data_IF_906441218519
#
_entry.id   IF_906441218519
#
_cell.length_a   1.000
_cell.length_b   1.000
_cell.length_c   1.000
_cell.angle_alpha   90.00
_cell.angle_beta   90.00
_cell.angle_gamma   90.00
#
_symmetry.space_group_name_H-M   'P 1'
#
loop_
_entity.id
_entity.type
_entity.pdbx_description
1 polymer ?
#
# COMPACT_ATOMS: atom_id res chain seq x y z
N UNK A 1 -53.20 8.51 63.41
CA UNK A 1 -53.68 8.17 62.42
C UNK A 1 -53.72 9.22 61.30
N UNK A 2 -52.47 9.13 60.79
CA UNK A 2 -52.15 10.64 60.04
C UNK A 2 -52.23 9.97 58.53
N UNK A 3 -53.23 10.66 57.54
CA UNK A 3 -53.05 10.56 55.93
C UNK A 3 -51.38 11.06 55.44
N UNK A 4 -51.47 10.41 54.34
CA UNK A 4 -50.34 10.57 53.46
C UNK A 4 -50.31 11.66 52.71
N UNK A 5 -48.95 12.58 52.51
CA UNK A 5 -48.71 13.21 51.09
C UNK A 5 -47.38 12.44 50.64
N UNK A 6 -48.07 12.09 49.15
CA UNK A 6 -47.27 11.56 48.25
C UNK A 6 -45.96 12.09 47.80
N UNK A 7 -45.24 11.74 47.75
CA UNK A 7 -43.93 13.05 47.04
C UNK A 7 -43.71 11.89 45.93
N UNK A 8 -43.37 12.83 44.56
CA UNK A 8 -43.10 12.34 43.66
C UNK A 8 -41.64 12.06 43.20
N UNK A 9 -40.96 10.98 43.18
CA UNK A 9 -39.36 11.12 43.26
C UNK A 9 -38.71 11.23 41.63
N UNK A 10 -38.27 11.89 41.36
CA UNK A 10 -37.41 12.80 40.00
C UNK A 10 -36.72 12.02 39.68
N UNK A 11 -36.79 10.88 38.27
CA UNK A 11 -35.25 10.55 38.32
C UNK A 11 -34.02 11.00 37.67
N UNK A 12 -33.09 10.99 38.27
CA UNK A 12 -31.69 11.88 37.92
C UNK A 12 -31.38 10.42 36.46
N UNK A 13 -30.94 11.03 35.96
CA UNK A 13 -30.52 10.10 34.42
C UNK A 13 -29.18 10.00 34.94
N UNK A 14 -29.11 8.23 34.31
CA UNK A 14 -27.78 7.52 34.40
C UNK A 14 -26.15 7.79 34.55
N UNK A 15 -25.66 8.38 35.44
CA UNK A 15 -23.97 8.66 34.86
C UNK A 15 -23.41 7.15 34.27
N UNK A 16 -22.81 7.98 33.03
CA UNK A 16 -22.33 6.83 31.77
C UNK A 16 -21.10 6.31 33.22
N UNK A 17 -20.79 5.01 33.71
CA UNK A 17 -19.68 4.29 34.12
C UNK A 17 -18.69 3.94 33.26
N UNK A 18 -17.38 4.55 33.63
CA UNK A 18 -16.61 4.06 32.66
C UNK A 18 -16.19 3.20 32.52
N UNK A 19 -15.65 2.78 31.08
CA UNK A 19 -14.95 1.63 30.85
C UNK A 19 -13.62 1.34 32.11
N UNK A 20 -13.36 0.70 32.82
CA UNK A 20 -11.94 0.38 33.17
C UNK A 20 -11.64 -0.93 32.71
N UNK A 21 -11.36 -0.51 31.43
CA UNK A 21 -10.47 -1.85 30.79
C UNK A 21 -9.05 -1.81 31.70
N UNK A 22 -9.18 -2.99 33.17
CA UNK A 22 -8.13 -3.46 33.58
C UNK A 22 -6.92 -4.28 33.00
N UNK A 23 -6.00 -3.02 32.14
CA UNK A 23 -4.79 -3.40 31.51
C UNK A 23 -3.85 -4.30 32.37
N UNK A 24 -3.76 -5.51 32.20
CA UNK A 24 -3.28 -6.68 32.98
C UNK A 24 -1.73 -6.53 32.01
N UNK A 25 -0.40 -5.72 32.46
CA UNK A 25 0.95 -5.76 32.70
C UNK A 25 1.64 -5.55 31.46
N UNK A 26 2.31 -4.49 31.58
CA UNK A 26 2.73 -3.36 31.27
C UNK A 26 4.10 -3.72 30.71
N UNK A 27 4.02 -5.02 29.94
CA UNK A 27 5.46 -4.76 28.64
C UNK A 27 4.50 -4.26 27.64
N UNK A 28 5.48 -4.05 26.30
CA UNK A 28 5.67 -3.28 25.32
C UNK A 28 4.71 -4.13 24.30
N UNK A 29 3.55 -3.30 23.79
CA UNK A 29 2.31 -3.89 23.12
C UNK A 29 3.03 -3.95 21.67
N UNK A 30 3.34 -5.19 21.64
CA UNK A 30 4.40 -5.49 19.92
C UNK A 30 3.51 -5.87 19.52
N UNK A 31 3.17 -5.32 17.48
CA UNK A 31 3.00 -5.51 16.69
C UNK A 31 3.34 -6.54 15.85
N UNK A 32 2.33 -6.90 15.34
CA UNK A 32 2.95 -7.81 13.69
C UNK A 32 2.04 -8.02 12.71
N UNK A 33 3.29 -8.37 11.38
CA UNK A 33 3.31 -8.13 9.31
C UNK A 33 3.53 -9.06 9.19
N UNK A 34 3.05 -9.55 8.47
CA UNK A 34 3.42 -10.99 7.65
C UNK A 34 3.74 -9.98 5.93
N UNK A 35 4.51 -10.70 5.48
CA UNK A 35 5.22 -9.94 4.02
C UNK A 35 5.48 -11.36 3.55
N UNK A 36 4.92 -11.49 1.97
CA UNK A 36 5.04 -12.87 1.19
C UNK A 36 5.58 -11.70 -0.50
N UNK A 37 7.00 -12.37 -0.81
CA UNK A 37 7.49 -11.73 -1.80
C UNK A 37 7.90 -12.76 -2.72
N UNK A 38 7.73 -14.19 -2.41
CA UNK A 38 8.91 -15.34 -3.36
C UNK A 38 10.37 -15.27 -2.90
N UNK A 39 10.29 -14.53 -2.75
CA UNK A 39 12.12 -14.11 -2.15
C UNK A 39 12.45 -14.18 -0.61
N UNK A 40 11.97 -15.43 0.05
CA UNK A 40 11.85 -15.46 1.41
C UNK A 40 13.00 -15.40 2.44
N UNK A 41 14.22 -15.75 1.56
CA UNK A 41 15.64 -15.78 2.46
C UNK A 41 16.52 -13.76 2.15
N UNK A 42 16.01 -13.41 1.13
CA UNK A 42 16.60 -12.04 0.92
C UNK A 42 15.40 -10.66 1.35
N UNK A 43 14.67 -11.16 1.51
CA UNK A 43 13.38 -10.62 2.30
C UNK A 43 14.10 -10.68 3.85
N UNK A 44 14.11 -11.92 4.53
CA UNK A 44 14.09 -12.00 5.87
C UNK A 44 15.65 -11.12 6.07
N UNK A 45 16.52 -11.27 5.53
CA UNK A 45 17.99 -10.53 5.78
C UNK A 45 17.29 -8.99 5.75
N UNK A 46 16.78 -8.41 4.85
CA UNK A 46 16.90 -7.28 4.65
C UNK A 46 15.83 -7.02 6.01
N UNK A 47 14.71 -7.64 6.27
CA UNK A 47 14.44 -7.05 7.65
C UNK A 47 14.88 -7.57 8.83
N UNK A 48 15.77 -8.53 9.05
CA UNK A 48 16.52 -8.58 10.34
C UNK A 48 17.01 -7.38 10.41
N UNK A 49 18.39 -6.78 8.91
CA UNK A 49 18.97 -5.86 8.95
C UNK A 49 18.00 -4.09 9.50
N UNK A 50 16.61 -4.48 9.06
CA UNK A 50 15.96 -3.20 9.35
C UNK A 50 15.04 -3.25 11.11
N UNK A 51 14.94 -4.31 11.51
CA UNK A 51 14.07 -4.48 12.62
C UNK A 51 15.36 -4.48 13.84
N UNK A 52 16.80 -5.07 13.17
CA UNK A 52 17.94 -4.91 14.52
C UNK A 52 17.18 -5.55 16.06
N UNK A 53 17.58 -4.92 16.72
CA UNK A 53 17.52 -5.23 18.50
C UNK A 53 16.23 -5.16 18.75
N UNK A 54 15.14 -4.69 18.38
CA UNK A 54 14.16 -4.12 18.61
C UNK A 54 12.67 -4.80 18.14
N UNK A 55 13.27 -6.20 17.63
CA UNK A 55 11.77 -6.88 17.19
C UNK A 55 12.51 -8.36 16.78
N UNK A 56 11.75 -9.15 16.33
CA UNK A 56 11.46 -10.74 16.15
C UNK A 56 11.37 -10.57 14.44
N UNK A 57 12.10 -11.69 13.55
CA UNK A 57 11.87 -11.71 12.21
C UNK A 57 12.37 -13.20 12.39
N UNK A 58 11.10 -13.61 11.47
CA UNK A 58 10.69 -15.45 11.12
C UNK A 58 10.67 -15.68 9.71
N UNK A 59 11.30 -16.56 8.97
CA UNK A 59 10.36 -16.89 7.95
C UNK A 59 9.85 -18.43 8.16
N UNK A 60 8.45 -18.23 7.76
CA UNK A 60 7.74 -19.62 7.40
C UNK A 60 6.80 -19.41 6.15
N UNK A 61 5.44 -20.03 6.14
CA UNK A 61 4.50 -20.58 5.32
C UNK A 61 3.21 -19.87 6.04
N UNK A 62 2.81 -18.60 5.61
CA UNK A 62 1.65 -18.51 5.47
C UNK A 62 0.18 -19.38 5.05
N UNK A 63 -0.66 -19.72 5.38
CA UNK A 63 -1.28 -20.27 4.91
C UNK A 63 -2.81 -20.24 5.02
N UNK A 64 -4.04 -20.37 4.20
CA UNK A 64 -5.25 -19.24 4.48
C UNK A 64 -5.65 -20.50 5.34
N UNK A 65 -6.70 -19.97 6.36
CA UNK A 65 -7.90 -21.07 7.16
C UNK A 65 -8.61 -21.26 6.37
N UNK A 66 -8.89 -22.59 6.35
CA UNK A 66 -10.28 -22.94 6.07
C UNK A 66 -11.17 -22.54 6.88
N UNK A 67 -12.48 -21.75 6.26
CA UNK A 67 -13.57 -22.03 7.14
C UNK A 67 -14.50 -23.60 7.01
N UNK A 68 -14.76 -23.72 8.08
CA UNK A 68 -15.51 -25.01 7.73
C UNK A 68 -14.62 -26.81 7.75
N UNK A 69 -15.52 -27.48 8.46
CA UNK A 69 -14.36 -28.47 8.97
C UNK A 69 -13.96 -29.84 7.89
N UNK A 70 -12.98 -30.68 8.87
CA UNK A 70 -12.66 -31.78 8.37
C UNK A 70 -11.97 -32.26 7.22
N UNK A 71 -10.40 -32.98 6.86
CA UNK A 71 -9.76 -32.88 6.31
C UNK A 71 -8.06 -33.09 6.59
N UNK A 72 -8.31 -34.67 7.18
CA UNK A 72 -6.62 -34.42 7.19
C UNK A 72 -6.00 -34.03 5.87
N UNK A 73 -5.14 -32.99 6.07
CA UNK A 73 -4.15 -32.87 4.75
C UNK A 73 -2.76 -32.90 5.22
N UNK A 74 -2.55 -34.40 5.36
CA UNK A 74 -0.57 -34.23 5.29
C UNK A 74 0.10 -33.84 4.04
N UNK A 75 0.55 -32.73 3.97
CA UNK A 75 1.66 -32.47 3.29
C UNK A 75 2.20 -30.72 3.80
N UNK A 76 3.18 -30.90 3.99
CA UNK A 76 4.41 -29.98 4.26
C UNK A 76 4.50 -28.71 3.12
N UNK A 77 4.39 -29.73 1.88
CA UNK A 77 4.24 -29.06 0.53
C UNK A 77 2.88 -29.31 0.21
N UNK A 78 1.67 -28.01 0.79
CA UNK A 78 0.43 -28.60 0.03
C UNK A 78 -0.41 -27.37 -0.28
N UNK A 79 -0.75 -27.25 -1.68
CA UNK A 79 -1.25 -25.98 -2.51
C UNK A 79 -2.01 -24.83 -1.90
N UNK A 80 -1.77 -23.77 -1.80
CA UNK A 80 -2.06 -22.47 -1.29
C UNK A 80 -1.40 -22.01 0.36
N UNK A 81 -0.19 -21.92 0.28
CA UNK A 81 0.44 -21.53 1.35
C UNK A 81 1.31 -20.81 0.88
N UNK A 82 1.68 -19.53 1.23
CA UNK A 82 2.83 -18.07 0.66
C UNK A 82 3.79 -18.44 1.75
N UNK A 83 5.39 -18.33 1.10
CA UNK A 83 5.95 -18.55 1.76
C UNK A 83 6.54 -16.58 2.30
N UNK A 84 6.52 -16.74 3.90
CA UNK A 84 5.96 -15.32 4.32
C UNK A 84 7.41 -15.07 5.41
N UNK A 85 7.60 -13.85 5.30
CA UNK A 85 9.13 -13.37 6.55
C UNK A 85 7.33 -12.94 7.54
N UNK A 86 7.51 -13.05 9.04
CA UNK A 86 6.81 -12.57 10.00
C UNK A 86 7.27 -11.29 10.70
N UNK A 87 7.04 -10.50 10.88
CA UNK A 87 7.98 -9.68 11.85
C UNK A 87 7.21 -9.17 12.68
N UNK A 88 7.97 -9.12 14.23
CA UNK A 88 7.47 -8.49 15.44
C UNK A 88 7.92 -7.46 15.85
N UNK A 89 7.55 -5.95 16.16
CA UNK A 89 8.03 -4.78 16.43
C UNK A 89 7.31 -4.49 17.50
N UNK A 90 8.15 -3.36 18.04
CA UNK A 90 7.34 -2.05 19.20
C UNK A 90 6.85 -1.07 18.54
N UNK A 91 5.63 -0.64 18.33
CA UNK A 91 5.65 0.54 17.26
C UNK A 91 5.52 1.59 18.39
N UNK A 92 5.58 1.54 19.61
CA UNK A 92 6.18 2.51 20.55
C UNK A 92 7.54 3.12 21.11
N UNK A 93 8.61 1.85 20.91
CA UNK A 93 9.97 2.35 20.83
C UNK A 93 10.49 3.28 19.71
N UNK A 94 10.90 4.01 19.77
CA UNK A 94 11.94 4.61 19.03
C UNK A 94 13.18 4.28 18.26
N UNK A 95 13.29 3.75 18.84
CA UNK A 95 14.50 3.48 18.25
C UNK A 95 13.57 1.46 17.31
N UNK A 96 12.64 1.23 16.78
CA UNK A 96 12.15 -0.27 16.54
C UNK A 96 11.54 0.73 14.80
N UNK A 97 11.63 -0.35 13.73
CA UNK A 97 11.25 0.17 12.37
C UNK A 97 9.83 0.78 12.47
N UNK A 98 9.32 1.64 12.07
CA UNK A 98 7.97 2.09 11.72
C UNK A 98 7.46 1.13 10.56
N UNK A 99 5.97 0.69 10.69
CA UNK A 99 5.87 -0.11 9.46
C UNK A 99 5.46 0.82 8.14
N UNK A 100 5.74 1.75 8.13
CA UNK A 100 5.89 2.71 6.74
C UNK A 100 7.49 1.63 6.20
N UNK A 101 8.20 2.13 7.16
CA UNK A 101 9.82 1.08 6.81
C UNK A 101 9.69 -0.13 6.67
N UNK A 102 9.08 -0.89 7.15
CA UNK A 102 9.28 -2.10 7.11
C UNK A 102 8.31 -2.57 5.30
N UNK A 103 7.08 -1.63 5.28
CA UNK A 103 6.70 -2.08 3.64
C UNK A 103 7.64 -1.32 2.67
N UNK A 104 8.44 -0.17 3.17
CA UNK A 104 9.54 0.53 1.95
C UNK A 104 10.88 -1.25 1.89
N UNK A 105 10.80 -1.47 2.87
CA UNK A 105 11.93 -2.66 2.63
C UNK A 105 10.97 -3.83 2.03
N UNK A 106 9.74 -3.63 2.23
CA UNK A 106 9.39 -4.76 1.40
C UNK A 106 9.28 -4.55 -0.34
N UNK A 107 8.80 -2.94 -0.62
CA UNK A 107 9.10 -3.10 -2.15
C UNK A 107 10.34 -3.24 -2.41
N UNK A 108 11.79 -2.61 -1.89
CA UNK A 108 12.78 -2.59 -2.01
C UNK A 108 13.13 -3.85 -2.37
N UNK A 109 12.65 -5.04 -1.88
CA UNK A 109 12.90 -6.64 -2.00
C UNK A 109 12.58 -7.15 -3.21
N UNK A 110 11.22 -6.52 -3.80
CA UNK A 110 10.44 -7.25 -5.49
C UNK A 110 9.92 -6.15 -6.48
N UNK A 111 9.75 -6.82 -7.53
CA UNK A 111 9.03 -5.60 -8.07
C UNK A 111 7.51 -6.26 -8.37
N UNK A 112 6.85 -5.23 -7.55
CA UNK A 112 5.48 -5.64 -7.34
C UNK A 112 4.44 -5.64 -8.37
N UNK A 113 4.99 -4.89 -9.74
CA UNK A 113 4.39 -5.30 -11.39
C UNK A 113 4.59 -6.72 -11.83
N UNK A 114 5.13 -7.60 -10.93
CA UNK A 114 5.39 -8.69 -11.39
C UNK A 114 3.85 -9.78 -11.51
N UNK A 115 3.62 -9.94 -12.53
CA UNK A 115 2.28 -10.81 -12.86
C UNK A 115 2.06 -11.80 -12.01
N UNK A 116 0.95 -12.46 -11.19
CA UNK A 116 0.85 -13.66 -10.86
C UNK A 116 1.41 -15.02 -11.41
N UNK A 117 2.14 -15.91 -11.31
CA UNK A 117 2.33 -16.89 -11.98
C UNK A 117 1.76 -18.04 -11.05
N UNK A 118 0.60 -18.47 -12.01
CA UNK A 118 -0.49 -20.05 -11.89
C UNK A 118 -1.70 -19.62 -10.84
N UNK A 119 -3.02 -19.93 -11.45
CA UNK A 119 -4.44 -20.11 -10.76
C UNK A 119 -4.01 -20.26 -9.25
N UNK A 120 -3.47 -20.69 -8.24
CA UNK A 120 -3.24 -20.34 -7.14
C UNK A 120 -3.13 -19.54 -6.36
N UNK A 121 -2.10 -18.35 -6.86
CA UNK A 121 -2.06 -16.62 -6.49
C UNK A 121 -0.98 -17.38 -5.74
N UNK A 122 -0.53 -18.06 -5.16
CA UNK A 122 1.14 -18.63 -4.74
C UNK A 122 2.15 -17.66 -4.81
N UNK A 123 2.30 -16.85 -6.27
CA UNK A 123 3.62 -16.08 -6.38
C UNK A 123 3.17 -14.70 -6.17
N UNK A 124 2.03 -14.05 -5.90
CA UNK A 124 1.16 -12.91 -5.71
C UNK A 124 2.24 -12.49 -4.39
N UNK A 125 2.50 -10.90 -4.81
CA UNK A 125 3.51 -10.10 -3.27
C UNK A 125 2.06 -10.13 -2.50
N UNK A 126 2.30 -9.67 -1.37
CA UNK A 126 1.40 -9.42 0.01
C UNK A 126 1.58 -9.31 1.09
N UNK A 127 1.02 -8.40 1.33
CA UNK A 127 1.07 -8.04 2.99
C UNK A 127 -0.03 -8.24 3.76
N UNK A 128 0.48 -8.85 4.81
CA UNK A 128 -0.76 -9.28 5.67
C UNK A 128 -1.10 -8.38 7.17
N UNK A 129 -1.73 -8.09 7.06
CA UNK A 129 -1.95 -6.42 8.60
C UNK A 129 -2.54 -7.39 9.44
N UNK A 130 -2.50 -7.17 10.41
CA UNK A 130 -3.10 -7.42 11.59
C UNK A 130 -4.48 -6.36 12.44
N UNK A 131 -4.43 -4.83 11.64
CA UNK A 131 -4.83 -4.03 11.97
C UNK A 131 -5.39 -2.96 10.82
N UNK A 132 -6.44 -2.46 10.88
CA UNK A 132 -6.93 -1.63 9.85
C UNK A 132 -6.04 -0.44 9.55
N UNK A 133 -4.96 0.10 10.54
CA UNK A 133 -4.56 1.03 10.72
C UNK A 133 -3.41 1.06 9.42
N UNK A 134 -2.81 -0.41 9.73
CA UNK A 134 -1.89 -1.13 8.64
C UNK A 134 -2.23 -1.64 7.56
N UNK A 135 -3.42 -1.47 7.13
CA UNK A 135 -4.18 -2.01 5.85
C UNK A 135 -4.20 -0.36 5.16
N UNK A 136 -4.66 0.22 5.90
CA UNK A 136 -4.71 2.04 4.95
C UNK A 136 -3.37 2.06 4.91
N UNK A 137 -2.37 2.36 5.63
CA UNK A 137 -0.48 2.53 5.51
C UNK A 137 -0.36 1.64 4.59
N UNK A 138 -0.47 0.39 3.84
CA UNK A 138 0.35 -0.20 3.38
C UNK A 138 -0.51 0.28 1.95
N UNK A 139 -1.92 0.31 1.75
CA UNK A 139 -2.52 0.48 0.46
C UNK A 139 -2.13 1.92 -0.18
N UNK A 140 -2.23 2.78 1.03
CA UNK A 140 -1.48 4.31 0.31
C UNK A 140 -0.16 4.03 -0.20
N UNK A 141 1.01 3.29 0.68
CA UNK A 141 2.24 2.90 0.19
C UNK A 141 2.44 2.05 -1.45
N UNK A 142 1.21 1.62 -1.47
CA UNK A 142 1.15 0.78 -2.71
C UNK A 142 0.63 2.11 -3.97
N UNK A 143 -0.28 2.99 -3.24
CA UNK A 143 -0.52 4.14 -4.67
C UNK A 143 0.55 4.86 -4.72
N UNK A 144 1.27 5.26 -3.43
CA UNK A 144 2.83 5.93 -3.75
C UNK A 144 3.80 5.56 -4.87
N UNK A 145 3.97 4.10 -4.72
CA UNK A 145 4.95 3.50 -4.99
C UNK A 145 4.67 4.02 -6.39
N UNK A 146 3.45 3.21 -7.21
CA UNK A 146 3.01 2.86 -8.26
C UNK A 146 2.69 4.24 -8.84
N UNK A 147 2.66 5.59 -8.27
CA UNK A 147 2.92 6.79 -8.60
C UNK A 147 4.19 7.39 -9.21
N UNK A 148 4.95 6.79 -8.32
CA UNK A 148 6.51 7.40 -8.27
C UNK A 148 7.23 6.75 -9.57
N UNK A 149 7.21 5.88 -9.52
CA UNK A 149 7.48 5.16 -10.69
C UNK A 149 6.98 4.53 -12.03
N UNK A 150 5.77 5.61 -11.87
CA UNK A 150 4.45 5.62 -13.04
C UNK A 150 4.41 4.24 -13.98
N UNK A 151 4.16 3.29 -12.53
CA UNK A 151 3.77 2.00 -13.24
C UNK A 151 2.43 1.57 -13.25
N UNK A 152 2.40 1.18 -14.37
CA UNK A 152 0.77 0.75 -14.91
C UNK A 152 -0.03 -0.16 -14.13
N UNK A 153 0.50 -1.23 -13.54
CA UNK A 153 -0.42 -1.73 -12.97
C UNK A 153 0.30 -2.39 -12.01
N UNK A 154 -0.05 -2.32 -10.53
CA UNK A 154 0.75 -3.11 -9.13
C UNK A 154 -0.26 -4.62 -9.06
N UNK A 155 0.63 -5.56 -8.61
CA UNK A 155 -0.37 -6.88 -7.98
C UNK A 155 -0.09 -6.94 -6.84
N UNK A 156 0.30 -6.12 -6.03
CA UNK A 156 0.99 -6.59 -4.44
C UNK A 156 -0.65 -6.40 -3.77
N UNK A 157 -1.09 -7.19 -3.35
CA UNK A 157 -2.10 -7.70 -2.30
C UNK A 157 -2.33 -7.19 -0.79
N UNK A 158 -2.86 -6.52 -0.62
CA UNK A 158 -3.66 -6.23 1.44
C UNK A 158 -4.38 -7.38 2.08
N UNK A 159 -3.72 -8.40 2.60
CA UNK A 159 -4.61 -9.29 3.33
C UNK A 159 -5.02 -9.35 4.47
N UNK A 160 -5.87 -9.64 5.31
CA UNK A 160 -5.98 -9.93 6.88
C UNK A 160 -5.02 -11.03 7.47
N UNK A 161 -4.05 -10.83 8.31
CA UNK A 161 -3.13 -11.53 9.17
C UNK A 161 -4.17 -12.45 9.45
N UNK A 162 -5.72 -12.51 9.93
CA UNK A 162 -6.49 -13.24 10.84
C UNK A 162 -7.07 -14.53 10.18
N UNK A 163 -7.18 -14.29 8.93
CA UNK A 163 -7.42 -15.38 7.31
C UNK A 163 -6.33 -16.32 7.07
N UNK A 164 -5.07 -15.97 7.64
CA UNK A 164 -3.77 -17.05 7.70
C UNK A 164 -3.10 -17.49 8.92
N UNK A 165 -2.70 -19.27 8.96
CA UNK A 165 -2.10 -19.63 9.95
C UNK A 165 -0.76 -19.43 9.35
N UNK A 166 0.24 -18.63 9.99
CA UNK A 166 1.39 -18.76 9.94
C UNK A 166 2.45 -20.12 10.66
N UNK A 167 3.05 -20.46 9.89
CA UNK A 167 4.07 -22.10 10.25
C UNK A 167 5.48 -21.34 9.82
N UNK A 168 5.67 -21.54 11.23
CA UNK A 168 7.60 -21.05 11.39
C UNK A 168 8.40 -22.53 10.10
N UNK A 169 9.23 -22.08 9.41
CA UNK A 169 10.02 -22.88 8.78
C UNK A 169 11.22 -23.42 9.59
N UNK A 170 11.63 -24.79 9.58
CA UNK A 170 12.32 -25.20 10.27
C UNK A 170 13.93 -24.29 10.63
N UNK A 171 14.53 -24.27 11.53
CA UNK A 171 15.51 -23.62 12.11
C UNK A 171 16.80 -23.96 11.10
N UNK A 172 17.24 -24.44 10.47
CA UNK A 172 18.07 -24.52 9.07
C UNK A 172 18.00 -23.73 8.27
N UNK A 173 16.43 -23.19 8.00
CA UNK A 173 16.25 -22.04 6.89
C UNK A 173 16.28 -20.80 7.55
N UNK A 174 16.37 -20.13 9.07
CA UNK A 174 15.85 -19.14 9.62
C UNK A 174 17.31 -18.64 9.43
N UNK A 175 17.73 -17.01 8.93
CA UNK A 175 18.69 -16.35 8.79
C UNK A 175 19.75 -17.00 7.96
N UNK A 176 19.45 -17.88 7.36
CA UNK A 176 20.36 -18.65 6.20
C UNK A 176 21.50 -17.69 5.75
N UNK A 177 21.04 -16.53 5.01
CA UNK A 177 21.78 -15.72 4.32
C UNK A 177 22.98 -14.98 5.80
N UNK A 178 22.55 -14.53 6.83
CA UNK A 178 23.28 -14.01 7.38
C UNK A 178 23.94 -15.33 8.39
N UNK A 179 24.10 -16.56 8.46
CA UNK A 179 24.55 -17.27 9.31
C UNK A 179 25.58 -17.80 7.99
N UNK A 180 25.50 -17.92 7.03
CA UNK A 180 26.75 -17.87 5.55
C UNK A 180 27.84 -16.94 5.70
N UNK A 181 27.81 -15.96 6.50
CA UNK A 181 28.18 -14.85 6.04
C UNK A 181 28.17 -13.92 5.09
N UNK A 182 26.81 -14.21 4.54
CA UNK A 182 26.47 -13.30 3.40
C UNK A 182 25.94 -12.36 3.69
N UNK A 183 26.42 -10.85 3.32
CA UNK A 183 25.75 -9.66 3.45
C UNK A 183 24.65 -9.47 2.45
N UNK A 184 24.19 -9.94 1.65
CA UNK A 184 23.71 -9.34 0.69
C UNK A 184 21.90 -9.74 1.15
N UNK A 185 21.35 -8.17 1.02
CA UNK A 185 20.10 -7.82 1.61
C UNK A 185 19.13 -7.56 0.29
N UNK A 186 18.56 -7.12 -0.07
CA UNK A 186 17.39 -6.65 -1.06
C UNK A 186 18.25 -5.40 -1.79
N UNK A 187 18.26 -5.51 -3.10
CA UNK A 187 18.99 -4.08 -4.03
C UNK A 187 16.96 -3.65 -4.32
N UNK A 188 16.65 -2.75 -4.34
CA UNK A 188 15.67 -1.92 -4.78
C UNK A 188 15.58 -1.89 -6.61
N UNK A 189 14.80 -2.82 -6.72
CA UNK A 189 14.33 -2.87 -8.58
C UNK A 189 14.52 -2.13 -9.34
N UNK A 190 15.50 -1.72 -10.21
CA UNK A 190 15.59 -0.38 -11.46
C UNK A 190 14.66 -0.76 -11.96
N UNK A 191 13.66 0.28 -11.66
CA UNK A 191 12.22 0.46 -12.82
C UNK A 191 12.96 1.20 -13.78
N UNK A 192 13.31 0.95 -14.59
CA UNK A 192 13.43 1.35 -16.01
C UNK A 192 11.82 2.28 -16.29
N UNK A 193 12.26 3.24 -15.87
CA UNK A 193 11.08 4.57 -16.40
C UNK A 193 11.55 4.84 -17.93
N UNK A 194 10.53 4.17 -18.76
CA UNK A 194 10.12 3.98 -19.53
C UNK A 194 9.14 5.05 -19.88
N UNK A 195 10.16 6.67 -20.21
CA UNK A 195 9.24 7.77 -20.22
C UNK A 195 8.92 7.05 -21.56
N UNK A 196 7.86 7.43 -21.95
CA UNK A 196 7.58 8.39 -22.95
C UNK A 196 7.99 9.66 -23.55
N UNK A 197 8.98 9.48 -23.35
CA UNK A 197 9.33 10.91 -23.99
C UNK A 197 9.49 10.23 -25.33
N UNK A 198 7.94 11.19 -26.20
CA UNK A 198 7.56 10.66 -27.70
C UNK A 198 8.63 11.28 -28.04
N UNK A 199 9.67 9.86 -28.80
CA UNK A 199 10.39 10.38 -29.84
C UNK A 199 10.09 11.69 -30.38
N UNK A 200 10.81 12.54 -30.81
CA UNK A 200 11.08 13.55 -31.40
C UNK A 200 10.92 13.00 -32.74
N UNK A 201 9.97 12.29 -33.30
CA UNK A 201 10.11 11.73 -34.85
C UNK A 201 9.37 12.56 -35.56
N UNK A 202 10.12 13.76 -35.81
CA UNK A 202 10.02 14.79 -36.98
C UNK A 202 9.06 15.34 -37.11
N UNK A 203 8.31 16.27 -36.15
CA UNK A 203 7.68 17.38 -36.43
C UNK A 203 8.55 17.92 -37.52
N UNK A 204 8.76 18.32 -38.28
CA UNK A 204 9.52 19.07 -39.38
C UNK A 204 8.99 20.76 -38.78
N UNK A 205 10.31 21.57 -38.93
CA UNK A 205 9.89 23.26 -38.50
C UNK A 205 8.95 23.78 -39.62
N UNK A 206 8.36 23.16 -40.90
CA UNK A 206 7.91 23.37 -41.48
C UNK A 206 6.51 23.32 -41.49
N UNK A 207 6.24 22.50 -41.30
CA UNK A 207 4.58 22.41 -40.91
C UNK A 207 3.58 23.04 -40.01
N UNK A 208 4.29 23.31 -38.88
CA UNK A 208 3.81 24.01 -37.16
C UNK A 208 3.22 25.37 -37.69
N UNK A 209 4.23 25.78 -38.72
CA UNK A 209 4.25 27.74 -38.76
C UNK A 209 3.15 28.12 -40.06
N UNK A 210 2.64 26.77 -41.04
CA UNK A 210 1.53 27.41 -41.88
C UNK A 210 0.13 26.92 -40.84
N UNK A 211 -0.08 26.35 -39.76
CA UNK A 211 -1.13 26.12 -39.28
C UNK A 211 -1.53 27.03 -38.18
N UNK A 212 -0.18 27.97 -37.11
CA UNK A 212 -0.68 28.55 -36.54
C UNK A 212 -0.88 29.85 -37.18
N UNK A 213 -0.54 30.07 -37.91
CA UNK A 213 -0.51 31.53 -38.83
C UNK A 213 -1.88 31.47 -39.73
N UNK A 214 -2.57 30.06 -40.02
CA UNK A 214 -3.82 30.10 -40.43
C UNK A 214 -5.07 30.72 -39.35
N UNK A 215 -4.79 30.00 -38.04
CA UNK A 215 -5.63 30.53 -36.93
C UNK A 215 -5.81 31.78 -36.87
N UNK A 216 -4.23 32.46 -36.86
CA UNK A 216 -4.31 33.84 -36.61
C UNK A 216 -4.76 34.88 -37.57
N UNK A 217 -4.44 34.24 -38.87
CA UNK A 217 -5.35 35.35 -39.84
C UNK A 217 -6.89 34.95 -39.59
N UNK A 218 -7.24 33.74 -39.41
CA UNK A 218 -8.85 33.48 -39.20
C UNK A 218 -9.41 34.81 -38.34
N UNK A 219 -8.59 35.05 -37.16
CA UNK A 219 -8.87 35.67 -35.69
C UNK A 219 -8.84 37.57 -36.67
N UNK A 220 -8.13 37.47 -37.32
CA UNK A 220 -7.75 39.00 -37.61
C UNK A 220 -8.86 39.32 -38.57
N UNK A 221 -9.30 37.93 -39.38
CA UNK A 221 -10.61 38.40 -40.43
C UNK A 221 -11.57 38.34 -39.47
N UNK A 222 -12.14 38.01 -38.79
CA UNK A 222 -13.34 37.77 -37.71
C UNK A 222 -13.02 38.96 -37.14
N UNK A 223 -12.14 39.78 -36.38
CA UNK A 223 -11.97 41.11 -36.10
C UNK A 223 -12.50 42.10 -37.05
N UNK A 224 -11.57 41.59 -38.42
CA UNK A 224 -11.51 43.08 -39.14
C UNK A 224 -13.26 42.85 -39.73
N UNK A 225 -14.24 42.07 -39.84
CA UNK A 225 -15.36 41.87 -40.52
C UNK A 225 -16.52 42.53 -39.25
N UNK A 226 -15.90 42.38 -38.07
CA UNK A 226 -16.62 43.14 -36.68
C UNK A 226 -16.37 44.38 -36.63
N UNK A 227 -15.19 44.97 -37.27
CA UNK A 227 -14.50 46.40 -37.30
C UNK A 227 -14.93 47.29 -38.37
N UNK A 228 -15.51 46.68 -39.37
CA UNK A 228 -16.37 46.93 -40.62
C UNK A 228 -17.85 47.14 -40.62
N UNK A 229 -18.24 46.21 -39.50
CA UNK A 229 -20.04 45.74 -39.45
C UNK A 229 -20.17 47.32 -38.55
N UNK A 230 -19.20 47.19 -37.48
CA UNK A 230 -19.51 48.35 -36.83
C UNK A 230 -19.59 49.57 -37.34
N UNK A 231 -18.17 50.08 -38.25
CA UNK A 231 -18.42 50.90 -38.67
C UNK A 231 -19.63 51.70 -39.52
N UNK A 232 -20.14 50.54 -40.38
CA UNK A 232 -21.06 50.77 -41.24
C UNK A 232 -22.62 51.05 -40.95
N UNK A 233 -22.43 50.05 -39.23
CA UNK A 233 -23.84 50.66 -38.15
C UNK A 233 -23.49 52.10 -37.57
N UNK A 234 -22.81 52.65 -37.53
CA UNK A 234 -22.28 53.67 -37.18
C UNK A 234 -22.21 54.66 -38.43
N UNK A 235 -22.08 54.83 -39.88
CA UNK A 235 -22.51 55.63 -41.08
C UNK A 235 -23.76 55.56 -41.53
N UNK A 236 -24.77 54.34 -40.80
CA UNK A 236 -25.97 54.33 -41.35
C UNK A 236 -26.77 55.27 -40.11
N UNK A 237 -26.17 55.36 -38.93
CA UNK A 237 -26.85 56.04 -37.92
C UNK A 237 -26.97 57.37 -37.86
N UNK A 238 -26.51 57.94 -38.70
CA UNK A 238 -25.83 59.61 -38.46
C UNK A 238 -26.58 60.52 -39.97
N UNK A 239 -28.03 59.61 -40.56
CA UNK A 239 -28.58 60.21 -41.57
C UNK A 239 -30.13 60.45 -40.83
#
# INVERSE_FOLDING_TARGET
MSLAIARARETAPASTSRAVERHSRGGPRLEEVMFATGACQFLEQSMVGAVGAHGSVAIGTARRRRRGSDGRGRGLVGRGGRDAVRVTFDPSNPHAPTFEELVRVFFDCHDPTRAPVGDDGSTVATVFVTRESQREMAMRSVEERAMKERMKEIFTRVESAADFTFTPAPERLQRRLGRAGDKVVCEPPSYVISSPVPTLAKISPVASAREAWSWVFDWVKVLLVHVATVLVIRRTGDS
#
